data_IF_859207197549
#
_entry.id   IF_859207197549
#
_cell.length_a   1.000
_cell.length_b   1.000
_cell.length_c   1.000
_cell.angle_alpha   90.00
_cell.angle_beta   90.00
_cell.angle_gamma   90.00
#
_symmetry.space_group_name_H-M   'P 1'
#
loop_
_entity.id
_entity.type
_entity.pdbx_description
1 polymer ?
#
# COMPACT_ATOMS: atom_id res chain seq x y z
N UNK A 1 34.86 0.73 19.08
CA UNK A 1 33.77 1.64 19.71
C UNK A 1 33.30 2.67 18.52
N UNK A 2 34.07 3.26 18.03
CA UNK A 2 33.55 4.47 16.82
C UNK A 2 32.70 3.99 15.71
N UNK A 3 33.42 2.08 14.97
CA UNK A 3 32.41 1.86 13.81
C UNK A 3 31.19 0.90 14.19
N UNK A 4 30.83 1.08 15.60
CA UNK A 4 29.74 -0.01 15.42
C UNK A 4 28.58 1.39 15.94
N UNK A 5 29.23 2.20 16.20
CA UNK A 5 27.71 3.19 16.27
C UNK A 5 27.84 4.03 15.18
N UNK A 6 28.59 4.14 14.21
CA UNK A 6 28.05 4.83 12.56
C UNK A 6 27.37 4.00 12.31
N UNK A 7 27.94 2.80 11.85
CA UNK A 7 26.74 1.16 11.25
C UNK A 7 25.12 1.20 12.19
N UNK A 8 25.62 1.38 13.22
CA UNK A 8 24.38 1.60 13.95
C UNK A 8 22.97 3.35 13.52
N UNK A 9 23.76 4.45 13.58
CA UNK A 9 23.41 5.60 12.96
C UNK A 9 23.22 5.33 11.65
N UNK A 10 23.52 4.64 10.61
CA UNK A 10 23.77 4.62 8.92
C UNK A 10 21.81 3.97 9.19
N UNK A 11 22.06 2.59 10.10
CA UNK A 11 20.60 2.04 10.00
C UNK A 11 20.10 2.85 10.54
N UNK A 12 20.28 3.57 11.81
CA UNK A 12 18.72 4.71 12.14
C UNK A 12 18.41 4.89 10.52
N UNK A 13 19.41 5.93 10.09
CA UNK A 13 18.81 6.57 8.86
C UNK A 13 18.12 5.89 7.49
N UNK A 14 18.13 4.84 7.96
CA UNK A 14 17.50 3.95 6.62
C UNK A 14 16.37 3.17 7.53
N UNK A 15 16.13 3.46 8.40
CA UNK A 15 14.29 3.14 9.05
C UNK A 15 13.95 4.27 8.64
N UNK A 16 13.82 5.96 9.26
CA UNK A 16 13.49 6.71 8.74
C UNK A 16 13.23 6.96 7.19
N UNK A 17 14.27 6.40 6.34
CA UNK A 17 14.09 6.41 4.73
C UNK A 17 13.09 5.01 4.61
N UNK A 18 13.14 4.13 5.08
CA UNK A 18 12.25 3.22 4.64
C UNK A 18 10.68 3.55 5.41
N UNK A 19 10.61 3.77 6.01
CA UNK A 19 9.02 4.33 6.54
C UNK A 19 8.76 5.48 5.54
N UNK A 20 9.62 6.34 5.54
CA UNK A 20 8.98 8.02 4.42
C UNK A 20 8.47 7.04 3.24
N UNK A 21 10.14 5.78 2.67
CA UNK A 21 9.57 5.34 1.53
C UNK A 21 7.97 5.02 1.22
N UNK A 22 7.79 3.74 2.49
CA UNK A 22 6.46 3.30 2.34
C UNK A 22 4.90 4.05 2.59
N UNK A 23 5.15 5.07 3.24
CA UNK A 23 4.33 6.28 3.05
C UNK A 23 3.60 6.47 1.86
N UNK A 24 4.97 7.10 1.11
CA UNK A 24 4.54 7.50 0.04
C UNK A 24 4.08 6.15 -1.14
N UNK A 25 4.61 5.49 -1.04
CA UNK A 25 4.36 4.53 -1.70
C UNK A 25 2.62 3.47 -1.61
N UNK A 26 2.46 3.51 -0.43
CA UNK A 26 0.88 3.13 0.21
C UNK A 26 -0.26 4.52 -0.46
N UNK A 27 0.54 5.15 -0.50
CA UNK A 27 -0.63 7.04 -0.97
C UNK A 27 -0.30 6.71 -2.54
N UNK A 28 0.52 6.30 -3.42
CA UNK A 28 0.59 6.15 -4.59
C UNK A 28 -0.18 4.93 -5.25
N UNK A 29 -0.09 3.95 -4.44
CA UNK A 29 -1.44 2.69 -4.74
C UNK A 29 -2.49 3.05 -4.40
N UNK A 30 -3.03 3.68 -3.36
CA UNK A 30 -4.39 3.72 -2.91
C UNK A 30 -5.02 4.76 -3.94
N UNK A 31 -4.34 5.84 -4.75
CA UNK A 31 -4.42 6.60 -5.83
C UNK A 31 -4.93 6.22 -6.41
N UNK A 32 -4.14 5.10 -6.80
CA UNK A 32 -4.40 3.97 -8.22
C UNK A 32 -5.38 3.27 -7.86
N UNK A 33 -5.88 2.36 -6.90
CA UNK A 33 -6.55 1.74 -6.69
C UNK A 33 -8.07 2.23 -6.77
N UNK A 34 -7.91 3.79 -6.49
CA UNK A 34 -9.31 4.28 -6.13
C UNK A 34 -9.96 4.68 -7.10
N UNK A 35 -9.17 4.56 -8.39
CA UNK A 35 -9.38 4.80 -9.44
C UNK A 35 -9.85 3.75 -10.65
N UNK A 36 -9.69 2.51 -10.12
CA UNK A 36 -10.00 1.14 -10.67
C UNK A 36 -11.32 0.73 -10.11
N UNK A 37 -10.79 0.77 -8.64
CA UNK A 37 -11.99 -0.59 -7.69
C UNK A 37 -12.90 0.85 -6.85
N UNK A 38 -14.33 -0.05 -6.99
CA UNK A 38 -15.35 0.63 -6.54
C UNK A 38 -15.02 -0.28 -4.67
N UNK A 39 -15.75 1.00 -3.79
CA UNK A 39 -15.14 0.66 -2.34
C UNK A 39 -15.77 -0.76 -2.05
N UNK A 40 -17.12 -1.18 -2.71
CA UNK A 40 -17.97 -2.41 -2.33
C UNK A 40 -16.81 -3.89 -2.20
N UNK A 41 -16.33 -3.25 -3.82
CA UNK A 41 -14.79 -4.56 -4.72
C UNK A 41 -13.36 -4.45 -3.62
N UNK A 42 -13.45 -3.17 -3.05
CA UNK A 42 -12.12 -2.99 -2.58
C UNK A 42 -12.63 -4.06 -1.20
N UNK A 43 -13.43 -3.84 -0.36
CA UNK A 43 -13.60 -4.57 1.12
C UNK A 43 -13.52 -5.89 0.87
N UNK A 44 -14.29 -6.59 -0.16
CA UNK A 44 -14.00 -8.19 -0.45
C UNK A 44 -12.86 -8.30 -0.92
N UNK A 45 -11.98 -7.63 -1.54
CA UNK A 45 -10.53 -8.33 -2.07
C UNK A 45 -9.77 -7.97 -0.66
N UNK A 46 -9.93 -6.79 0.50
CA UNK A 46 -8.96 -7.24 1.48
C UNK A 46 -9.80 -8.62 2.42
N UNK A 47 -10.90 -8.54 2.17
CA UNK A 47 -10.94 -9.56 2.75
C UNK A 47 -10.36 -11.27 3.03
N UNK A 48 -10.33 -11.30 1.66
CA UNK A 48 -10.01 -12.90 0.98
C UNK A 48 -8.52 -12.34 0.69
N UNK A 49 -7.59 -11.53 0.79
CA UNK A 49 -5.98 -11.30 0.82
C UNK A 49 -5.60 -10.92 2.14
N UNK A 50 -6.33 -10.98 3.30
CA UNK A 50 -5.67 -10.26 4.43
C UNK A 50 -4.89 -11.61 5.09
N UNK A 51 -5.42 -12.57 4.83
CA UNK A 51 -4.25 -14.24 5.46
C UNK A 51 -3.04 -13.99 4.57
N UNK A 52 -3.10 -14.20 3.44
CA UNK A 52 -1.94 -14.21 3.17
C UNK A 52 -1.21 -12.52 2.90
N UNK A 53 -1.61 -11.57 3.19
CA UNK A 53 -0.71 -10.27 3.48
C UNK A 53 -0.06 -10.03 4.29
N UNK A 54 -0.83 -11.04 5.72
CA UNK A 54 -0.14 -11.33 6.93
C UNK A 54 1.29 -12.28 7.07
N UNK A 55 1.06 -12.89 6.06
CA UNK A 55 2.13 -13.94 6.17
C UNK A 55 3.29 -13.55 5.42
N UNK A 56 2.83 -12.65 3.75
CA UNK A 56 3.76 -12.13 3.44
C UNK A 56 4.85 -10.93 3.99
N UNK A 57 3.97 -10.51 4.65
CA UNK A 57 4.41 -9.10 5.39
C UNK A 57 5.64 -9.56 6.61
N UNK A 58 5.45 -10.63 6.56
CA UNK A 58 6.73 -11.38 8.51
C UNK A 58 8.09 -11.24 7.87
N UNK A 59 8.97 -11.18 6.77
CA UNK A 59 10.04 -11.15 6.76
C UNK A 59 10.08 -9.53 6.63
N UNK A 60 9.27 -8.86 6.42
CA UNK A 60 9.58 -6.80 6.35
C UNK A 60 9.37 -6.48 7.52
N UNK A 61 8.57 -7.27 8.67
CA UNK A 61 8.58 -7.04 10.15
C UNK A 61 9.67 -7.45 10.84
N UNK A 62 10.26 -8.54 10.13
CA UNK A 62 11.95 -8.89 10.83
C UNK A 62 12.70 -7.94 10.85
N UNK A 63 12.77 -7.69 9.75
CA UNK A 63 13.86 -6.04 8.82
C UNK A 63 13.49 -5.45 9.99
N UNK A 64 12.28 -4.61 9.78
CA UNK A 64 11.41 -3.53 10.72
C UNK A 64 12.13 -4.00 12.44
N UNK A 65 11.74 -5.18 12.52
CA UNK A 65 12.51 -5.68 14.25
C UNK A 65 13.98 -4.93 14.27
N UNK A 66 14.54 -5.31 13.76
CA UNK A 66 16.55 -5.24 13.37
C UNK A 66 16.39 -3.92 13.39
N UNK A 67 15.71 -3.09 12.64
CA UNK A 67 15.81 -1.69 12.42
C UNK A 67 15.55 -1.18 13.44
N UNK A 68 14.52 -1.17 13.94
CA UNK A 68 14.43 -0.30 15.35
C UNK A 68 15.13 -1.12 16.72
N UNK A 69 15.66 -2.29 16.52
CA UNK A 69 16.55 -2.60 17.67
C UNK A 69 17.89 -1.83 17.66
N UNK A 70 18.44 -1.53 16.14
CA UNK A 70 19.58 -0.64 15.55
C UNK A 70 19.46 1.05 16.59
N UNK A 71 18.21 0.96 15.98
CA UNK A 71 17.76 2.46 16.53
C UNK A 71 17.82 2.89 18.13
N UNK A 72 17.31 1.94 18.88
CA UNK A 72 17.53 1.61 20.40
C UNK A 72 18.75 1.73 20.57
N UNK A 73 19.44 1.00 19.95
CA UNK A 73 21.27 0.77 20.39
C UNK A 73 21.68 2.55 20.19
N UNK A 74 21.44 3.06 19.23
CA UNK A 74 21.64 4.41 18.95
C UNK A 74 21.34 5.45 19.97
N UNK A 75 19.83 5.50 20.60
CA UNK A 75 19.10 6.13 21.67
C UNK A 75 20.05 6.06 23.03
N UNK A 76 20.28 4.79 23.34
CA UNK A 76 21.20 4.50 24.53
C UNK A 76 22.64 4.95 24.29
N UNK A 77 22.79 4.69 23.35
CA UNK A 77 24.59 5.45 23.50
C UNK A 77 24.19 6.80 23.53
N UNK A 78 23.30 7.76 22.45
CA UNK A 78 23.05 9.28 22.68
C UNK A 78 22.77 9.36 23.40
N UNK A 79 22.36 9.05 24.91
CA UNK A 79 21.74 9.18 26.12
C UNK A 79 19.96 9.73 25.90
N UNK A 80 19.19 9.98 24.83
CA UNK A 80 18.45 10.09 24.39
C UNK A 80 17.26 8.86 24.74
N UNK A 81 17.23 8.15 25.21
CA UNK A 81 16.51 7.24 26.31
C UNK A 81 16.10 7.80 27.03
N UNK A 82 15.21 8.64 26.81
CA UNK A 82 14.05 9.13 28.07
C UNK A 82 12.52 9.18 27.49
N UNK A 83 11.37 9.22 28.37
CA UNK A 83 10.02 8.86 28.08
C UNK A 83 9.96 9.37 26.60
N UNK A 84 10.35 10.16 25.83
CA UNK A 84 10.14 10.69 24.51
C UNK A 84 10.90 9.51 23.48
N UNK A 85 11.57 9.21 24.00
CA UNK A 85 12.90 8.43 22.54
C UNK A 85 12.23 6.90 23.02
N UNK A 86 10.96 6.15 24.68
CA UNK A 86 10.80 4.90 24.51
C UNK A 86 9.19 5.40 24.04
N UNK A 87 8.74 6.65 23.88
CA UNK A 87 7.39 6.96 22.93
C UNK A 87 7.65 7.16 21.44
N UNK A 88 8.49 7.47 20.89
CA UNK A 88 8.39 7.35 19.34
C UNK A 88 9.22 6.14 19.34
N UNK A 89 10.11 5.32 19.68
CA UNK A 89 10.09 3.77 19.25
C UNK A 89 8.91 2.98 19.11
N UNK A 90 8.04 3.36 20.19
CA UNK A 90 6.68 2.27 20.18
C UNK A 90 5.95 2.83 19.06
N UNK A 91 5.74 4.06 18.97
CA UNK A 91 5.29 4.51 17.65
C UNK A 91 5.47 4.53 16.88
N UNK A 92 7.09 4.23 16.24
CA UNK A 92 7.39 4.19 15.10
C UNK A 92 7.67 2.21 14.94
N UNK A 93 7.26 1.55 15.73
CA UNK A 93 7.14 0.36 15.95
C UNK A 93 5.69 -0.60 15.53
N UNK A 94 4.43 0.56 16.10
CA UNK A 94 3.07 0.12 15.84
C UNK A 94 2.67 0.61 14.26
N UNK A 95 3.48 2.39 13.84
CA UNK A 95 3.36 2.56 12.43
C UNK A 95 3.77 2.05 11.58
N UNK A 96 5.43 1.42 11.47
CA UNK A 96 5.92 1.00 10.55
C UNK A 96 5.60 -0.34 10.49
N UNK A 97 5.06 -1.32 11.65
CA UNK A 97 4.28 -2.45 11.23
C UNK A 97 2.74 -2.80 10.38
N UNK A 98 2.12 -1.79 10.81
CA UNK A 98 1.12 -1.05 9.89
C UNK A 98 1.13 -0.71 8.40
N UNK A 99 2.07 0.55 8.35
CA UNK A 99 2.47 0.96 7.24
C UNK A 99 3.32 -0.68 5.76
N UNK A 100 3.78 -1.33 6.42
CA UNK A 100 4.32 -2.72 6.17
C UNK A 100 3.16 -3.82 5.49
N UNK A 101 2.44 -3.75 6.54
CA UNK A 101 1.06 -4.85 6.20
C UNK A 101 0.14 -4.27 5.53
N UNK A 102 -0.05 -3.09 5.19
CA UNK A 102 -1.05 -2.15 4.45
C UNK A 102 -0.01 -2.05 3.00
N UNK A 103 1.02 -2.16 2.51
CA UNK A 103 2.09 -1.77 1.52
C UNK A 103 1.50 -3.35 0.96
N UNK A 104 2.13 -4.51 1.76
CA UNK A 104 2.16 -6.09 1.09
C UNK A 104 0.39 -6.56 0.77
N UNK A 105 -0.65 -6.02 1.51
CA UNK A 105 -2.15 -6.06 1.39
C UNK A 105 -2.33 -5.04 0.19
N UNK A 106 -1.66 -4.18 -0.52
CA UNK A 106 -2.06 -3.27 -1.25
C UNK A 106 -1.45 -3.81 -2.11
N UNK A 107 -0.13 -4.53 -2.36
CA UNK A 107 0.47 -5.85 -3.45
C UNK A 107 -0.41 -6.98 -3.80
N UNK A 108 -0.48 -7.18 -2.79
CA UNK A 108 -1.71 -8.97 -2.93
C UNK A 108 -3.49 -8.64 -3.72
N UNK A 109 -3.56 -7.10 -3.05
CA UNK A 109 -4.99 -6.48 -4.08
C UNK A 109 -4.78 -6.49 -5.49
N UNK A 110 -3.91 -5.24 -5.80
CA UNK A 110 -3.58 -5.16 -7.19
C UNK A 110 -2.85 -6.71 -8.03
N UNK A 111 -2.36 -7.10 -7.01
CA UNK A 111 -2.15 -8.57 -7.91
C UNK A 111 -3.55 -9.55 -8.39
N UNK A 112 -4.50 -9.33 -7.36
CA UNK A 112 -5.81 -10.48 -7.36
C UNK A 112 -6.45 -10.06 -8.28
N UNK A 113 -6.92 -11.17 -8.65
CA UNK A 113 -8.26 -11.16 -10.35
C UNK A 113 -9.50 -10.27 -10.18
N UNK A 114 -9.59 -9.71 -8.70
CA UNK A 114 -10.58 -8.60 -8.55
C UNK A 114 -10.20 -7.60 -9.05
N UNK A 115 -9.11 -7.29 -9.24
CA UNK A 115 -8.74 -6.17 -10.40
C UNK A 115 -8.68 -6.30 -11.24
N UNK A 116 -8.54 -7.10 -12.23
CA UNK A 116 -8.73 -8.04 -13.50
C UNK A 116 -10.07 -7.85 -13.75
N UNK A 117 -10.97 -8.14 -12.98
CA UNK A 117 -12.36 -8.45 -13.16
C UNK A 117 -13.03 -7.06 -13.17
N UNK A 118 -12.32 -6.27 -12.29
CA UNK A 118 -12.87 -4.56 -11.96
C UNK A 118 -12.40 -3.77 -13.28
N UNK A 119 -11.16 -4.20 -14.05
CA UNK A 119 -10.89 -3.69 -14.96
C UNK A 119 -11.87 -4.04 -16.12
N UNK A 120 -12.01 -5.53 -16.44
CA UNK A 120 -12.87 -5.73 -17.51
C UNK A 120 -14.45 -5.23 -17.59
N UNK A 121 -14.96 -5.36 -15.92
CA UNK A 121 -16.37 -4.80 -15.48
C UNK A 121 -16.29 -3.43 -16.32
N UNK A 122 -15.19 -2.37 -15.88
CA UNK A 122 -14.68 -0.83 -16.47
C UNK A 122 -14.99 -0.44 -17.87
N UNK A 123 -14.47 -1.55 -18.57
CA UNK A 123 -13.99 -1.49 -19.81
C UNK A 123 -15.21 -1.98 -20.81
N UNK A 124 -16.43 -2.87 -20.35
CA UNK A 124 -17.34 -3.30 -20.68
C UNK A 124 -18.54 -2.14 -20.50
N UNK A 125 -18.34 -1.32 -19.34
CA UNK A 125 -19.52 0.13 -19.16
C UNK A 125 -19.11 1.23 -20.11
N UNK A 126 -17.66 1.10 -20.44
CA UNK A 126 -17.52 2.28 -21.60
C UNK A 126 -17.41 1.86 -23.01
N UNK A 127 -17.61 0.49 -23.08
CA UNK A 127 -17.72 0.06 -24.60
C UNK A 127 -19.53 -0.14 -24.05
N UNK A 128 -19.97 0.15 -24.02
CA UNK A 128 -22.02 -0.35 -24.08
C UNK A 128 -22.38 1.33 -23.57
N UNK A 129 -21.56 2.46 -23.03
CA UNK A 129 -21.66 4.07 -23.00
C UNK A 129 -21.08 4.37 -24.48
N UNK A 130 -20.26 3.89 -25.07
CA UNK A 130 -20.08 4.32 -26.63
C UNK A 130 -21.15 3.55 -27.53
N UNK A 131 -21.60 2.27 -27.49
CA UNK A 131 -22.56 1.57 -27.88
C UNK A 131 -24.15 2.59 -27.25
N UNK A 132 -24.65 3.61 -27.44
CA UNK A 132 -25.89 4.19 -27.46
C UNK A 132 -26.68 3.80 -28.43
N UNK A 133 -27.24 2.84 -27.85
CA UNK A 133 -28.55 2.31 -29.73
C UNK A 133 -29.28 3.10 -29.55
N UNK A 134 -29.65 3.74 -30.88
CA UNK A 134 -30.43 4.72 -31.42
C UNK A 134 -32.11 5.35 -30.46
N UNK A 135 -32.09 6.28 -30.55
CA UNK A 135 -33.50 5.85 -29.78
C UNK A 135 -34.49 5.24 -30.46
N UNK A 136 -35.79 5.03 -30.02
CA UNK A 136 -36.34 4.08 -30.28
C UNK A 136 -37.94 5.34 -30.89
N UNK A 137 -37.45 6.39 -31.02
CA UNK A 137 -38.03 7.60 -31.88
C UNK A 137 -37.10 7.93 -32.90
N UNK A 138 -35.77 7.19 -33.28
CA UNK A 138 -35.22 7.57 -34.86
C UNK A 138 -36.05 7.12 -35.71
N UNK A 139 -36.26 7.70 -36.69
CA UNK A 139 -36.64 7.73 -38.43
C UNK A 139 -35.91 6.58 -39.08
N UNK A 140 -36.02 5.68 -39.27
CA UNK A 140 -35.33 4.55 -39.77
C UNK A 140 -34.63 5.10 -41.34
N UNK A 141 -34.67 6.00 -41.73
CA UNK A 141 -34.62 7.32 -42.98
C UNK A 141 -33.11 7.58 -43.11
N UNK A 142 -32.71 7.37 -41.66
CA UNK A 142 -30.94 8.06 -41.67
C UNK A 142 -29.90 7.26 -41.44
N UNK A 143 -29.99 5.82 -41.08
CA UNK A 143 -29.21 4.86 -41.12
C UNK A 143 -28.55 4.09 -42.47
N UNK A 144 -27.90 5.75 -43.10
CA UNK A 144 -26.69 5.65 -44.08
C UNK A 144 -25.85 4.49 -43.58
N UNK A 145 -25.63 3.15 -43.94
CA UNK A 145 -24.48 2.10 -44.12
C UNK A 145 -23.35 2.60 -44.85
N UNK A 146 -21.89 3.27 -44.42
CA UNK A 146 -21.33 3.57 -45.46
C UNK A 146 -20.00 2.65 -44.49
#
# INVERSE_FOLDING_TARGET
MQNAYIVDFFLSGMLMIMMFYLYVDIISRLKLLNKVIDSNTLAVAIGQTLRQSLLLSVPLLILLMFLLWRFYAVMVISQSWGIGGAGLLIIMAILGSFFVWLDILLVCIKNSRFVDASKLITQAKKTRSKIRLPDPNTPLSEVRIK
#
